data_IF_973651839273
#
_entry.id   IF_973651839273
#
_cell.length_a   1.000
_cell.length_b   1.000
_cell.length_c   1.000
_cell.angle_alpha   90.00
_cell.angle_beta   90.00
_cell.angle_gamma   90.00
#
_symmetry.space_group_name_H-M   'P 1'
#
loop_
_entity.id
_entity.type
_entity.pdbx_description
1 polymer ?
#
# COMPACT_ATOMS: atom_id res chain seq x y z
N UNK A 1 -3.86 -15.23 3.42
CA UNK A 1 -2.84 -14.46 4.20
C UNK A 1 -3.16 -13.14 4.13
N UNK A 2 -3.12 -12.18 5.50
CA UNK A 2 -3.55 -11.30 5.32
C UNK A 2 -2.42 -9.98 5.72
N UNK A 3 -2.48 -8.82 4.80
CA UNK A 3 -1.32 -7.69 5.00
C UNK A 3 -2.17 -6.50 5.20
N UNK A 4 -1.76 -5.81 6.68
CA UNK A 4 -2.64 -4.87 7.04
C UNK A 4 -2.39 -3.15 6.78
N UNK A 5 -3.16 -2.64 5.66
CA UNK A 5 -2.86 -1.48 5.37
C UNK A 5 -3.49 -0.18 6.04
N UNK A 6 -2.88 0.77 6.28
CA UNK A 6 -3.45 1.84 7.24
C UNK A 6 -3.45 3.25 5.74
N UNK A 7 -4.83 3.64 5.19
CA UNK A 7 -4.97 4.15 4.87
C UNK A 7 -5.85 5.92 5.23
N UNK A 8 -4.48 7.16 5.07
CA UNK A 8 -4.97 8.33 5.33
C UNK A 8 -5.15 9.34 3.96
N UNK A 9 -6.80 9.31 4.05
CA UNK A 9 -7.21 9.93 2.58
C UNK A 9 -7.58 11.63 3.31
N UNK A 10 -7.66 12.36 2.31
CA UNK A 10 -8.18 13.63 2.31
C UNK A 10 -8.63 14.01 0.62
N UNK A 11 -9.56 15.09 0.17
CA UNK A 11 -9.32 16.01 -1.17
C UNK A 11 -8.38 16.85 -1.24
N UNK A 12 -8.02 16.66 -2.42
CA UNK A 12 -7.03 18.15 -2.51
C UNK A 12 -8.22 19.13 -3.37
N UNK A 13 -7.99 20.20 -3.93
CA UNK A 13 -8.26 21.89 -3.94
C UNK A 13 -9.08 21.41 -5.64
N UNK A 14 -8.84 20.33 -6.25
CA UNK A 14 -9.25 19.70 -7.71
C UNK A 14 -10.38 18.74 -7.09
N UNK A 15 -10.62 18.77 -6.20
CA UNK A 15 -11.62 17.47 -5.20
C UNK A 15 -11.10 16.01 -6.16
N UNK A 16 -10.14 15.97 -6.57
CA UNK A 16 -9.23 14.28 -6.37
C UNK A 16 -9.04 13.61 -4.84
N UNK A 17 -8.81 12.81 -4.59
CA UNK A 17 -8.44 11.87 -3.41
C UNK A 17 -6.93 12.22 -3.49
N UNK A 18 -6.80 12.17 -2.17
CA UNK A 18 -5.02 12.28 -2.21
C UNK A 18 -4.59 11.67 -1.09
N UNK A 19 -3.56 11.26 -0.92
CA UNK A 19 -3.56 10.53 0.73
C UNK A 19 -2.01 10.06 0.67
N UNK A 20 -1.72 8.91 1.96
CA UNK A 20 -0.94 7.69 2.38
C UNK A 20 -1.20 6.50 2.91
N UNK A 21 -0.69 5.47 1.89
CA UNK A 21 -1.07 4.08 2.48
C UNK A 21 0.16 3.79 3.33
N UNK A 22 0.09 2.95 4.24
CA UNK A 22 1.07 2.98 5.47
C UNK A 22 1.34 1.34 5.50
N UNK A 23 2.04 0.40 5.88
CA UNK A 23 1.97 -1.02 5.99
C UNK A 23 2.17 -1.31 7.26
N UNK A 24 1.43 -1.65 7.86
CA UNK A 24 0.79 -1.74 9.34
C UNK A 24 2.75 -2.38 9.87
N UNK A 25 3.02 -2.88 9.01
CA UNK A 25 4.31 -4.53 9.74
C UNK A 25 5.76 -3.63 9.51
N UNK A 26 5.91 -3.20 8.54
CA UNK A 26 7.04 -2.22 8.10
C UNK A 26 7.13 -1.19 8.67
N UNK A 27 5.95 -0.23 8.77
CA UNK A 27 6.18 1.26 8.72
C UNK A 27 6.17 1.87 7.54
N UNK A 28 6.21 1.35 6.12
CA UNK A 28 6.77 1.60 4.64
C UNK A 28 5.59 2.58 4.53
N UNK A 29 5.53 3.67 3.73
CA UNK A 29 4.65 4.75 3.37
C UNK A 29 4.87 5.15 2.20
N UNK A 30 3.73 5.07 1.77
CA UNK A 30 3.53 5.52 0.23
C UNK A 30 2.38 6.81 -0.04
N UNK A 31 2.37 7.83 -1.21
CA UNK A 31 1.76 8.63 -1.29
C UNK A 31 1.17 8.14 -2.43
N UNK A 32 -0.28 8.94 -2.84
CA UNK A 32 -0.97 8.83 -3.68
C UNK A 32 -1.89 9.81 -3.93
N UNK A 33 -2.34 10.03 -5.35
CA UNK A 33 -3.41 11.38 -5.99
C UNK A 33 -3.96 10.44 -7.05
N UNK A 34 -5.97 10.59 -6.96
CA UNK A 34 -6.38 10.11 -7.79
C UNK A 34 -6.88 8.38 -7.05
N UNK A 35 -7.83 7.88 -7.53
CA UNK A 35 -8.42 6.70 -7.12
C UNK A 35 -7.47 5.39 -7.67
N UNK A 36 -7.82 5.15 -9.11
CA UNK A 36 -6.73 4.42 -9.97
C UNK A 36 -4.96 4.21 -9.22
N UNK A 37 -4.80 5.44 -8.87
CA UNK A 37 -3.32 5.24 -8.49
C UNK A 37 -3.06 4.55 -6.77
N UNK A 38 -4.08 5.28 -6.09
CA UNK A 38 -4.58 4.30 -4.96
C UNK A 38 -4.86 2.91 -5.44
N UNK A 39 -5.85 2.55 -6.27
CA UNK A 39 -5.97 1.54 -6.03
C UNK A 39 -4.25 0.46 -6.67
N UNK A 40 -4.15 0.74 -7.58
CA UNK A 40 -2.47 0.22 -7.88
C UNK A 40 -1.85 0.11 -7.08
N UNK A 41 -1.21 0.86 -5.99
CA UNK A 41 -0.98 1.03 -5.17
C UNK A 41 -1.17 -0.11 -3.89
N UNK A 42 -2.32 0.02 -3.71
CA UNK A 42 -2.95 -1.53 -2.82
C UNK A 42 -2.78 -2.83 -3.43
N UNK A 43 -2.74 -2.68 -4.63
CA UNK A 43 -2.24 -4.10 -5.76
C UNK A 43 -0.58 -4.72 -5.38
N UNK A 44 0.10 -3.31 -5.53
CA UNK A 44 1.56 -3.47 -5.78
C UNK A 44 1.85 -4.08 -3.96
N UNK A 45 1.20 -3.09 -3.30
CA UNK A 45 2.26 -3.10 -2.23
C UNK A 45 1.42 -4.58 -1.45
N UNK A 46 0.09 -5.37 -1.71
CA UNK A 46 -0.13 -6.71 -1.51
C UNK A 46 0.85 -7.75 -2.06
N UNK A 47 0.96 -7.48 -2.86
CA UNK A 47 1.97 -8.53 -4.09
C UNK A 47 3.08 -8.62 -3.66
N UNK A 48 3.98 -7.41 -3.38
CA UNK A 48 5.52 -7.39 -2.41
C UNK A 48 5.41 -7.64 -1.04
N UNK A 49 4.42 -8.18 -0.11
CA UNK A 49 4.51 -8.27 0.90
C UNK A 49 3.91 -9.86 0.80
N UNK A 50 3.66 -10.32 -0.10
CA UNK A 50 3.25 -12.09 -0.45
C UNK A 50 4.66 -12.28 -0.95
N UNK A 51 5.40 -11.60 -2.02
CA UNK A 51 6.65 -12.03 -2.79
C UNK A 51 8.14 -11.83 -1.73
N UNK A 52 7.80 -11.14 -0.78
CA UNK A 52 9.17 -11.01 0.74
C UNK A 52 8.54 -12.41 1.23
N UNK A 53 7.58 -12.86 2.06
CA UNK A 53 7.22 -14.05 2.17
C UNK A 53 7.93 -15.12 1.79
N UNK A 54 7.38 -15.60 0.65
CA UNK A 54 7.76 -16.42 -0.55
C UNK A 54 9.20 -16.56 -0.31
N UNK A 55 10.21 -15.59 -0.43
CA UNK A 55 11.60 -15.53 -0.64
C UNK A 55 12.27 -15.72 0.83
N UNK A 56 11.50 -15.64 2.27
CA UNK A 56 11.91 -15.93 3.45
C UNK A 56 11.66 -17.33 3.37
N UNK A 57 10.61 -17.84 2.90
CA UNK A 57 10.09 -19.17 3.20
C UNK A 57 11.04 -20.38 2.65
N UNK A 58 11.58 -19.75 0.97
CA UNK A 58 12.53 -20.60 0.30
C UNK A 58 13.93 -21.04 1.36
N UNK A 59 14.27 -19.65 2.14
CA UNK A 59 15.92 -19.60 2.93
C UNK A 59 15.67 -20.14 4.27
N UNK A 60 14.90 -21.20 4.57
CA UNK A 60 14.72 -21.70 5.84
C UNK A 60 14.76 -23.36 5.62
#
# INVERSE_FOLDING_TARGET
MDITLVVRVSRDDAGALRGVVERVKTGEKERFVGTETLRDLIERMVDDGVAERARKSRKR
#
